data_IF_191160248717
#
_entry.id   IF_191160248717
#
_cell.length_a   1.000
_cell.length_b   1.000
_cell.length_c   1.000
_cell.angle_alpha   90.00
_cell.angle_beta   90.00
_cell.angle_gamma   90.00
#
_symmetry.space_group_name_H-M   'P 1'
#
loop_
_entity.id
_entity.type
_entity.pdbx_description
1 polymer ?
#
# COMPACT_ATOMS: atom_id res chain seq x y z
N UNK A 1 -13.42 -0.08 15.87
CA UNK A 1 -12.98 1.21 15.10
C UNK A 1 -12.56 1.12 14.15
N UNK A 2 -13.26 1.20 13.40
CA UNK A 2 -12.89 1.11 11.34
C UNK A 2 -11.89 2.24 11.46
N UNK A 3 -10.65 2.05 11.36
CA UNK A 3 -9.72 3.42 10.83
C UNK A 3 -10.16 3.35 9.66
N UNK A 4 -10.51 5.22 9.31
CA UNK A 4 -10.71 4.92 7.53
C UNK A 4 -9.55 5.36 7.30
N UNK A 5 -8.61 4.85 6.90
CA UNK A 5 -7.56 5.66 5.78
C UNK A 5 -8.53 5.96 4.21
N UNK A 6 -8.01 7.07 4.36
CA UNK A 6 -8.24 7.99 2.98
C UNK A 6 -7.03 7.55 2.09
N UNK A 7 -7.55 7.82 0.42
CA UNK A 7 -6.70 7.94 -0.27
C UNK A 7 -5.74 8.88 -0.33
N UNK A 8 -4.89 8.65 0.51
CA UNK A 8 -3.61 9.55 1.15
C UNK A 8 -2.40 8.93 0.97
N UNK A 9 -1.53 9.55 0.80
CA UNK A 9 0.15 8.97 0.65
C UNK A 9 0.62 8.94 2.10
N UNK A 10 1.37 7.94 2.13
CA UNK A 10 1.89 7.86 3.63
C UNK A 10 3.20 7.54 3.31
N UNK A 11 4.12 8.78 3.80
CA UNK A 11 5.97 8.80 3.41
C UNK A 11 5.78 7.80 4.44
N UNK A 12 5.77 7.37 5.35
CA UNK A 12 5.81 6.66 6.50
C UNK A 12 5.11 6.11 7.24
N UNK A 13 5.28 5.17 7.72
CA UNK A 13 4.46 4.32 8.32
C UNK A 13 5.15 4.90 10.64
N UNK A 14 3.99 5.69 11.54
CA UNK A 14 5.06 5.32 12.62
C UNK A 14 5.74 4.36 13.50
N UNK A 15 4.93 3.09 12.94
CA UNK A 15 5.20 1.58 13.58
C UNK A 15 4.99 0.48 12.99
N UNK A 16 5.13 -0.38 13.24
CA UNK A 16 5.26 -1.98 12.37
C UNK A 16 3.14 -2.32 12.33
N UNK A 17 2.86 -1.65 13.66
CA UNK A 17 1.40 -1.70 14.23
C UNK A 17 0.47 -0.90 13.92
N UNK A 18 0.64 0.16 12.87
CA UNK A 18 0.20 0.54 11.93
C UNK A 18 0.26 0.34 10.68
N UNK A 19 1.41 0.06 10.18
CA UNK A 19 1.20 -0.97 9.02
C UNK A 19 0.34 -1.92 8.50
N UNK A 20 0.32 -2.85 9.82
CA UNK A 20 -0.30 -4.10 9.84
C UNK A 20 -2.29 -3.53 9.63
N UNK A 21 -2.26 -2.33 10.87
CA UNK A 21 -3.22 -1.58 10.25
C UNK A 21 -4.00 -1.28 9.14
N UNK A 22 -2.79 -1.15 8.06
CA UNK A 22 -3.21 -0.23 7.14
C UNK A 22 -3.25 -1.48 5.92
N UNK A 23 -2.47 -3.02 6.45
CA UNK A 23 -2.87 -3.73 5.07
C UNK A 23 -4.19 -4.61 5.27
N UNK A 24 -4.59 -4.30 6.95
CA UNK A 24 -6.28 -4.86 6.65
C UNK A 24 -7.15 -4.03 6.08
N UNK A 25 -6.51 -2.64 6.29
CA UNK A 25 -8.00 -2.01 5.41
C UNK A 25 -7.97 -2.11 4.05
N UNK A 26 -6.41 -2.28 3.47
CA UNK A 26 -6.13 -2.46 2.04
C UNK A 26 -7.08 -3.71 1.69
N UNK A 27 -6.91 -4.82 2.71
CA UNK A 27 -7.40 -6.18 2.11
C UNK A 27 -9.20 -5.96 2.18
N UNK A 28 -9.67 -5.47 3.36
CA UNK A 28 -10.88 -5.01 2.74
C UNK A 28 -11.90 -4.31 1.47
N UNK A 29 -10.86 -2.91 1.45
CA UNK A 29 -10.52 -2.53 0.27
C UNK A 29 -10.89 -3.36 -1.15
N UNK A 30 -9.65 -4.93 -1.27
CA UNK A 30 -10.12 -5.50 -2.15
C UNK A 30 -11.30 -6.78 -2.18
N UNK A 31 -11.80 -6.73 -1.00
CA UNK A 31 -12.92 -7.90 -0.55
C UNK A 31 -13.87 -7.14 -1.08
N UNK A 32 -13.79 -5.61 -0.82
CA UNK A 32 -15.18 -4.99 -1.67
C UNK A 32 -15.43 -4.60 -2.77
N UNK A 33 -13.74 -5.25 -3.48
CA UNK A 33 -14.15 -4.76 -4.90
C UNK A 33 -13.66 -3.33 -5.20
N UNK A 34 -13.20 -2.43 -4.25
CA UNK A 34 -12.93 -0.86 -4.72
C UNK A 34 -11.64 -0.96 -5.48
N UNK A 35 -11.05 -1.98 -5.28
CA UNK A 35 -9.66 -2.32 -5.56
C UNK A 35 -9.09 -3.21 -6.22
N UNK A 36 -8.32 -3.70 -7.22
CA UNK A 36 -7.62 -5.00 -7.30
C UNK A 36 -5.90 -4.73 -7.32
N UNK A 37 -5.58 -6.25 -7.04
CA UNK A 37 -4.47 -6.49 -6.94
C UNK A 37 -3.56 -6.57 -8.48
N UNK A 38 -2.68 -6.46 -8.65
CA UNK A 38 -1.77 -6.55 -10.14
C UNK A 38 -0.48 -6.41 -9.75
N UNK A 39 0.20 -7.51 -10.76
CA UNK A 39 1.39 -7.77 -10.61
C UNK A 39 2.26 -6.59 -10.51
N UNK A 40 3.67 -6.61 -9.44
CA UNK A 40 4.33 -4.94 -9.40
C UNK A 40 4.75 -5.62 -11.26
N UNK A 41 5.32 -4.43 -11.42
CA UNK A 41 5.84 -4.00 -13.12
C UNK A 41 7.06 -3.23 -13.10
N UNK A 42 7.15 -2.65 -11.88
CA UNK A 42 8.65 -1.78 -11.60
C UNK A 42 8.51 -1.61 -10.03
N UNK A 43 10.06 -2.11 -9.39
CA UNK A 43 10.22 -1.96 -8.01
C UNK A 43 10.34 -0.63 -7.62
N UNK A 44 9.77 -0.14 -6.47
CA UNK A 44 10.27 1.19 -5.74
C UNK A 44 11.81 1.11 -5.99
N UNK A 45 12.89 0.65 -5.13
CA UNK A 45 13.63 0.82 -5.07
C UNK A 45 14.69 -0.52 -5.60
N UNK A 46 14.40 -1.44 -4.96
CA UNK A 46 14.98 -3.00 -5.97
C UNK A 46 13.78 -4.09 -5.40
N UNK A 47 14.03 -5.02 -6.08
CA UNK A 47 13.39 -6.26 -6.07
C UNK A 47 13.48 -7.27 -4.63
N UNK A 48 14.15 -6.23 -3.36
CA UNK A 48 14.35 -7.28 -2.57
C UNK A 48 13.55 -6.36 -1.26
N UNK A 49 12.35 -5.26 -1.97
CA UNK A 49 11.55 -4.79 -1.00
C UNK A 49 10.19 -5.66 -1.19
N UNK A 50 9.54 -5.99 -0.35
CA UNK A 50 8.21 -6.61 -0.41
C UNK A 50 7.46 -5.79 -0.91
N UNK A 51 6.58 -5.46 -2.09
CA UNK A 51 6.01 -4.49 -3.04
C UNK A 51 4.35 -5.22 -2.94
N UNK A 52 3.19 -4.17 -2.91
CA UNK A 52 2.22 -4.97 -3.66
C UNK A 52 1.35 -3.56 -4.47
N UNK A 53 1.05 -3.86 -5.60
CA UNK A 53 0.32 -3.03 -6.35
C UNK A 53 -1.10 -2.47 -6.11
N UNK A 54 -1.88 -2.20 -6.57
CA UNK A 54 -3.37 -2.04 -6.49
C UNK A 54 -4.09 -0.96 -7.35
N UNK A 55 -4.89 -1.20 -8.20
CA UNK A 55 -5.47 -0.63 -9.48
C UNK A 55 -6.50 -0.33 -8.57
N UNK A 56 -7.39 0.85 -8.94
CA UNK A 56 -8.28 1.55 -8.22
C UNK A 56 -9.49 1.28 -9.86
N UNK A 57 -10.78 1.24 -9.64
CA UNK A 57 -11.63 1.34 -11.06
C UNK A 57 -11.56 2.75 -11.97
N UNK A 58 -10.82 3.66 -11.36
CA UNK A 58 -10.34 4.84 -12.02
C UNK A 58 -9.09 4.68 -13.16
N UNK A 59 -8.78 3.65 -12.79
CA UNK A 59 -7.21 3.26 -13.58
C UNK A 59 -5.92 3.91 -12.95
N UNK A 60 -6.32 4.47 -11.75
CA UNK A 60 -5.10 5.01 -10.72
C UNK A 60 -4.18 3.82 -9.81
N UNK A 61 -3.26 3.33 -10.06
CA UNK A 61 -2.29 2.39 -9.90
C UNK A 61 -1.77 3.02 -8.46
N UNK A 62 -1.54 2.27 -7.02
CA UNK A 62 -1.41 2.98 -5.51
C UNK A 62 -0.39 1.80 -5.26
N UNK A 63 1.16 2.13 -5.14
CA UNK A 63 1.96 0.89 -4.20
C UNK A 63 1.88 1.00 -2.62
N UNK A 64 1.76 -0.09 -2.38
CA UNK A 64 2.22 -0.27 -0.82
C UNK A 64 3.66 -1.25 -0.89
N UNK A 65 4.74 -0.74 0.42
CA UNK A 65 5.91 -0.79 0.19
C UNK A 65 6.52 -1.29 1.67
N UNK A 66 6.87 -2.39 2.15
CA UNK A 66 6.96 -3.25 3.32
C UNK A 66 7.97 -1.80 3.98
N UNK A 67 7.79 -1.89 5.82
CA UNK A 67 9.05 -1.45 5.96
C UNK A 67 10.23 -2.51 5.85
N UNK A 68 11.35 -1.72 6.06
CA UNK A 68 12.80 -2.36 6.24
C UNK A 68 13.50 -1.32 6.61
N UNK A 69 13.77 -1.87 8.44
CA UNK A 69 13.89 -0.71 8.69
C UNK A 69 15.96 -0.02 8.46
N UNK A 70 16.26 0.87 7.98
CA UNK A 70 15.43 2.42 8.68
C UNK A 70 14.30 2.85 7.82
N UNK A 71 14.31 2.13 6.35
CA UNK A 71 12.50 2.75 6.25
C UNK A 71 11.90 2.07 6.45
N UNK A 72 10.86 2.91 6.56
CA UNK A 72 9.43 2.90 7.72
C UNK A 72 7.95 3.04 6.66
N UNK A 73 8.61 2.18 5.69
CA UNK A 73 7.16 1.70 4.41
C UNK A 73 6.60 2.86 3.57
N UNK A 74 6.34 2.56 2.55
CA UNK A 74 5.43 3.62 1.76
C UNK A 74 4.03 3.42 1.51
N UNK A 75 3.36 4.00 1.01
CA UNK A 75 1.91 4.01 -0.17
C UNK A 75 1.64 5.21 -0.67
N UNK A 76 1.94 4.96 -1.29
CA UNK A 76 1.62 6.20 -2.98
C UNK A 76 1.07 5.45 -4.35
N UNK A 77 0.61 6.63 -5.13
CA UNK A 77 0.31 6.35 -6.33
C UNK A 77 1.77 5.88 -7.14
N UNK A 78 1.32 5.24 -8.09
CA UNK A 78 2.69 5.21 -9.44
C UNK A 78 2.15 6.14 -10.35
N UNK A 79 3.53 6.78 -10.38
CA UNK A 79 3.35 7.88 -11.78
C UNK A 79 3.89 7.54 -13.11
#
# INVERSE_FOLDING_TARGET
>A
MTSSYVWEEIHSFQSVSEFNRFQEWINHQLNNGFIAEIPVAEYYASENFHERWFQKKSGEVWRLVNPDFPFLGYWGPIK
#
